data_IF_644388704795
#
_entry.id   IF_644388704795
#
_cell.length_a   1.000
_cell.length_b   1.000
_cell.length_c   1.000
_cell.angle_alpha   90.00
_cell.angle_beta   90.00
_cell.angle_gamma   90.00
#
_symmetry.space_group_name_H-M   'P 1'
#
loop_
_entity.id
_entity.type
_entity.pdbx_description
1 polymer ?
#
# COMPACT_ATOMS: atom_id res chain seq x y z
N UNK A 1 -11.38 -1.71 14.70
CA UNK A 1 -10.23 -1.06 14.61
C UNK A 1 -9.42 0.28 15.22
N UNK A 2 -10.05 0.81 15.64
CA UNK A 2 -9.46 1.96 17.88
C UNK A 2 -9.34 2.91 17.17
N UNK A 3 -9.67 3.64 16.04
CA UNK A 3 -9.37 5.15 15.73
C UNK A 3 -10.98 5.63 15.83
N UNK A 4 -10.49 7.11 16.33
CA UNK A 4 -12.08 7.78 16.56
C UNK A 4 -12.70 7.94 14.57
N UNK A 5 -14.35 8.03 14.81
CA UNK A 5 -14.69 8.40 13.72
C UNK A 5 -14.20 9.89 13.29
N UNK A 6 -14.32 9.79 11.59
CA UNK A 6 -13.92 10.74 10.98
C UNK A 6 -12.59 10.69 11.04
N UNK A 7 -11.76 10.20 11.19
CA UNK A 7 -9.85 10.08 11.16
C UNK A 7 -9.62 9.58 10.05
N UNK A 8 -10.27 8.58 9.21
CA UNK A 8 -10.25 7.32 8.26
C UNK A 8 -10.65 7.76 7.32
N UNK A 9 -9.49 8.83 6.88
CA UNK A 9 -9.81 9.08 5.02
C UNK A 9 -8.68 8.07 4.30
N UNK A 10 -9.03 7.88 3.09
CA UNK A 10 -7.91 7.46 2.04
C UNK A 10 -6.85 7.52 2.59
N UNK A 11 -6.20 8.35 2.76
CA UNK A 11 -4.84 8.70 2.77
C UNK A 11 -4.60 7.85 4.28
N UNK A 12 -4.64 8.08 5.11
CA UNK A 12 -5.12 7.60 6.52
C UNK A 12 -5.03 6.35 6.41
N UNK A 13 -5.84 5.58 5.56
CA UNK A 13 -6.10 4.15 5.01
C UNK A 13 -4.76 3.54 4.51
N UNK A 14 -4.32 4.23 3.30
CA UNK A 14 -3.49 3.37 3.05
C UNK A 14 -1.97 3.79 3.58
N UNK A 15 -1.57 4.60 4.50
CA UNK A 15 -0.89 4.45 5.49
C UNK A 15 -0.87 3.58 6.65
N UNK A 16 -2.28 2.64 7.29
CA UNK A 16 -2.67 2.04 7.93
C UNK A 16 -2.11 0.35 7.32
N UNK A 17 -2.10 0.52 6.20
CA UNK A 17 -2.22 -0.92 5.70
C UNK A 17 -0.45 -1.12 5.50
N UNK A 18 -0.30 -2.82 5.59
CA UNK A 18 0.95 -3.14 5.86
C UNK A 18 2.03 -2.99 4.49
N UNK A 19 2.84 -2.89 4.48
CA UNK A 19 3.87 -1.74 3.50
C UNK A 19 3.79 -3.00 2.13
N UNK A 20 3.93 -4.48 2.67
CA UNK A 20 3.85 -5.13 1.23
C UNK A 20 2.40 -5.32 0.81
N UNK A 21 1.37 -4.76 1.60
CA UNK A 21 0.07 -5.21 0.90
C UNK A 21 -0.49 -4.02 0.14
N UNK A 22 0.14 -2.79 0.88
CA UNK A 22 -0.18 -1.74 -0.32
C UNK A 22 0.12 -2.06 -2.08
N UNK A 23 1.45 -2.64 -2.31
CA UNK A 23 1.36 -2.76 -3.63
C UNK A 23 0.55 -3.79 -4.38
N UNK A 24 0.46 -5.22 -3.25
CA UNK A 24 -0.61 -5.91 -3.87
C UNK A 24 -2.30 -5.57 -3.41
N UNK A 25 -2.86 -4.31 -3.17
CA UNK A 25 -3.95 -3.63 -2.95
C UNK A 25 -4.16 -2.91 -4.67
N UNK A 26 -2.80 -2.60 -4.83
CA UNK A 26 -2.64 -1.84 -6.03
C UNK A 26 -2.72 -2.71 -7.47
N UNK A 27 -2.11 -3.45 -7.55
CA UNK A 27 -2.26 -5.25 -8.31
C UNK A 27 -3.73 -5.22 -7.98
N UNK A 28 -4.31 -5.71 -7.32
CA UNK A 28 -5.60 -6.41 -7.13
C UNK A 28 -6.90 -5.37 -8.14
N UNK A 29 -6.75 -4.02 -7.86
CA UNK A 29 -7.25 -2.89 -8.01
C UNK A 29 -7.03 -3.31 -9.53
N UNK A 30 -5.86 -3.06 -10.18
CA UNK A 30 -5.85 -3.10 -11.65
C UNK A 30 -6.34 -4.69 -12.54
N UNK A 31 -6.15 -5.68 -11.57
CA UNK A 31 -7.02 -6.79 -11.77
C UNK A 31 -8.09 -6.69 -11.61
N UNK A 32 -9.13 -6.25 -10.91
CA UNK A 32 -10.47 -5.83 -10.88
C UNK A 32 -10.61 -5.15 -11.94
N UNK A 33 -10.13 -4.50 -12.38
CA UNK A 33 -10.58 -3.15 -13.43
C UNK A 33 -10.45 -3.76 -14.52
N UNK A 34 -9.40 -4.86 -15.13
CA UNK A 34 -9.36 -5.63 -16.46
C UNK A 34 -10.23 -6.80 -16.78
N UNK A 35 -10.72 -7.17 -15.05
CA UNK A 35 -11.58 -8.12 -15.15
C UNK A 35 -13.03 -7.85 -15.39
N UNK A 36 -13.43 -6.51 -14.63
CA UNK A 36 -14.96 -5.88 -15.18
C UNK A 36 -14.84 -5.44 -16.73
N UNK A 37 -13.48 -4.59 -17.27
CA UNK A 37 -13.94 -4.00 -18.65
C UNK A 37 -13.84 -5.44 -18.86
N UNK A 38 -13.38 -6.92 -19.26
CA UNK A 38 -14.16 -8.03 -19.87
C UNK A 38 -15.61 -8.48 -19.92
N UNK A 39 -15.93 -7.86 -18.21
CA UNK A 39 -17.39 -8.70 -17.84
C UNK A 39 -18.70 -8.08 -19.19
N UNK A 40 -19.57 -8.55 -19.61
CA UNK A 40 -20.43 -7.69 -20.05
C UNK A 40 -20.99 -6.81 -19.13
N UNK A 41 -21.89 -5.66 -19.31
CA UNK A 41 -22.41 -4.72 -18.35
C UNK A 41 -23.77 -5.26 -17.26
N UNK A 42 -24.22 -6.28 -18.46
CA UNK A 42 -25.37 -6.86 -17.55
C UNK A 42 -25.18 -7.96 -16.58
N UNK A 43 -24.05 -8.36 -16.47
CA UNK A 43 -23.31 -9.20 -15.51
C UNK A 43 -22.45 -8.50 -14.45
N UNK A 44 -22.14 -7.31 -14.31
CA UNK A 44 -21.32 -6.22 -13.48
C UNK A 44 -22.39 -6.65 -11.96
N UNK A 45 -23.19 -6.91 -11.61
CA UNK A 45 -23.42 -7.53 -10.70
C UNK A 45 -23.49 -8.70 -9.75
N UNK A 46 -23.56 -9.61 -10.82
CA UNK A 46 -23.41 -10.96 -10.43
C UNK A 46 -22.24 -11.45 -10.62
N UNK A 47 -21.16 -10.52 -9.82
CA UNK A 47 -19.39 -10.38 -9.58
C UNK A 47 -19.51 -9.52 -8.25
N UNK A 48 -19.04 -10.60 -7.44
CA UNK A 48 -18.12 -9.95 -6.11
C UNK A 48 -16.64 -10.00 -5.49
N UNK A 49 -16.33 -8.77 -5.94
CA UNK A 49 -14.82 -8.98 -5.17
C UNK A 49 -13.93 -9.38 -3.98
N UNK A 50 -13.22 -10.12 -3.60
CA UNK A 50 -12.74 -10.52 -2.21
C UNK A 50 -11.48 -10.00 -2.60
N UNK A 51 -10.40 -9.60 -1.62
CA UNK A 51 -9.11 -9.43 -0.96
C UNK A 51 -9.03 -9.34 0.21
N UNK A 52 -7.79 -10.12 0.66
CA UNK A 52 -7.51 -9.85 2.34
C UNK A 52 -6.21 -9.27 2.07
N UNK A 53 -6.19 -8.06 3.49
CA UNK A 53 -4.90 -7.36 3.55
C UNK A 53 -5.11 -7.19 4.89
N UNK A 54 -3.60 -6.46 5.21
CA UNK A 54 -3.16 -6.40 6.73
C UNK A 54 -3.46 -4.72 7.02
N UNK A 55 -4.21 -4.44 8.03
CA UNK A 55 -4.52 -3.11 8.50
C UNK A 55 -4.12 -3.12 10.01
N UNK A 56 -3.29 -2.02 10.25
CA UNK A 56 -2.66 -1.32 11.50
C UNK A 56 -4.02 -1.05 12.31
N UNK A 57 -3.78 -1.44 13.59
CA UNK A 57 -5.12 -1.30 14.75
C UNK A 57 -3.94 0.12 15.63
N UNK A 58 -5.20 1.34 16.40
CA UNK A 58 -4.58 2.02 17.02
C UNK A 58 -3.58 1.76 17.96
N UNK A 59 -3.78 0.64 18.57
CA UNK A 59 -2.58 -0.38 19.41
C UNK A 59 -1.35 -0.82 19.12
N UNK A 60 -1.42 -0.62 17.46
CA UNK A 60 -0.10 -0.72 16.58
C UNK A 60 -0.36 -2.41 16.47
N UNK A 61 -0.74 -2.96 17.12
CA UNK A 61 -0.89 -4.55 16.09
C UNK A 61 -1.57 -4.77 14.88
N UNK A 62 -1.15 -5.63 13.82
CA UNK A 62 -1.94 -5.82 12.29
C UNK A 62 -3.21 -6.85 12.97
N UNK A 63 -4.07 -6.28 11.81
CA UNK A 63 -5.13 -7.45 12.32
C UNK A 63 -5.19 -7.70 10.70
N UNK A 64 -5.82 -9.12 10.24
CA UNK A 64 -5.97 -9.71 8.57
C UNK A 64 -7.79 -9.30 8.25
N UNK A 65 -7.65 -8.33 7.09
CA UNK A 65 -9.24 -7.77 7.14
C UNK A 65 -9.32 -8.46 5.92
N UNK A 66 -10.46 -9.12 6.06
CA UNK A 66 -11.15 -9.51 4.76
C UNK A 66 -11.96 -8.36 3.86
N UNK A 67 -11.64 -7.64 2.80
CA UNK A 67 -12.64 -6.90 1.94
C UNK A 67 -13.35 -7.34 0.59
N UNK A 68 -14.45 -7.01 1.17
CA UNK A 68 -15.47 -7.56 -0.56
C UNK A 68 -16.30 -6.66 -0.32
N UNK A 69 -16.20 -6.73 -2.19
CA UNK A 69 -16.83 -5.56 -3.10
C UNK A 69 -17.77 -6.37 -3.74
N UNK A 70 -19.09 -5.48 -3.77
CA UNK A 70 -20.07 -5.48 -4.75
C UNK A 70 -19.96 -4.44 -5.64
N UNK A 71 -20.56 -4.12 -6.95
CA UNK A 71 -21.01 -3.13 -7.61
C UNK A 71 -22.83 -2.92 -7.39
N UNK A 72 -22.88 -2.32 -6.87
CA UNK A 72 -24.69 -1.56 -6.36
C UNK A 72 -25.32 -0.92 -7.66
N UNK A 73 -24.56 -0.26 -8.41
CA UNK A 73 -24.90 0.68 -9.27
C UNK A 73 -23.77 0.97 -10.34
N UNK A 74 -24.81 0.74 -11.61
CA UNK A 74 -23.58 0.92 -12.53
C UNK A 74 -24.16 2.05 -13.60
N UNK A 75 -24.10 2.95 -13.95
CA UNK A 75 -24.52 3.37 -14.94
C UNK A 75 -23.59 4.60 -16.22
N UNK A 76 -24.11 5.46 -16.81
CA UNK A 76 -22.65 5.99 -17.92
C UNK A 76 -22.01 6.91 -17.53
N UNK A 77 -22.32 7.05 -15.91
CA UNK A 77 -22.00 8.47 -15.40
C UNK A 77 -20.85 7.91 -14.06
N UNK A 78 -21.75 7.10 -13.65
CA UNK A 78 -21.30 6.47 -11.85
C UNK A 78 -21.34 4.95 -11.59
N UNK A 79 -20.37 4.36 -11.02
CA UNK A 79 -20.17 3.48 -10.39
C UNK A 79 -20.38 3.50 -9.05
N UNK A 80 -21.46 2.68 -8.31
CA UNK A 80 -21.52 3.03 -6.87
C UNK A 80 -20.99 1.30 -6.20
N UNK A 81 -20.41 1.53 -5.29
CA UNK A 81 -20.04 0.16 -4.92
C UNK A 81 -20.50 -0.12 -3.36
N UNK A 82 -20.63 -1.42 -2.71
CA UNK A 82 -21.32 -1.72 -1.14
C UNK A 82 -19.63 -2.45 -0.84
N UNK A 83 -19.06 -2.52 -0.07
CA UNK A 83 -18.04 -2.75 0.75
C UNK A 83 -18.12 -3.60 1.87
N UNK A 84 -17.47 -4.19 2.47
CA UNK A 84 -17.32 -4.84 3.66
C UNK A 84 -16.09 -5.36 3.92
N UNK A 85 -15.85 -4.49 5.42
CA UNK A 85 -14.42 -5.33 5.67
C UNK A 85 -14.95 -6.03 7.11
N UNK A 86 -14.36 -7.10 7.14
CA UNK A 86 -14.35 -8.41 7.98
C UNK A 86 -13.09 -8.50 8.71
N UNK A 87 -12.76 -9.04 10.41
CA UNK A 87 -11.38 -9.48 10.37
C UNK A 87 -11.74 -10.79 10.77
N UNK A 88 -10.66 -11.07 10.15
CA UNK A 88 -10.76 -12.57 10.06
C UNK A 88 -9.26 -13.10 10.53
N UNK A 89 -8.66 -12.37 11.36
CA UNK A 89 -7.34 -12.86 11.79
C UNK A 89 -7.54 -14.20 12.47
N UNK A 90 -8.59 -14.40 13.04
CA UNK A 90 -8.68 -16.12 13.26
C UNK A 90 -8.77 -17.23 12.26
N UNK A 91 -9.23 -16.87 11.66
CA UNK A 91 -9.42 -17.63 10.12
C UNK A 91 -8.15 -17.81 9.47
N UNK A 92 -7.41 -16.90 9.33
CA UNK A 92 -6.05 -16.64 8.48
C UNK A 92 -4.97 -16.89 9.19
N UNK A 93 -3.71 -17.90 8.99
CA UNK A 93 -3.29 -18.27 10.18
C UNK A 93 -1.48 -17.98 8.85
N UNK A 94 -1.63 -17.94 7.54
CA UNK A 94 -0.74 -17.98 6.70
C UNK A 94 -0.44 -16.46 6.09
N UNK A 95 0.32 -15.85 5.78
CA UNK A 95 0.84 -14.64 5.17
C UNK A 95 0.87 -13.76 4.02
N UNK A 96 -0.32 -15.19 3.34
CA UNK A 96 -0.25 -14.79 1.71
C UNK A 96 -1.61 -14.01 1.52
N UNK A 97 -1.25 -13.54 0.88
CA UNK A 97 -2.68 -12.02 0.99
C UNK A 97 -3.33 -12.98 -0.36
N UNK A 98 -4.63 -12.96 -0.61
CA UNK A 98 -5.32 -13.77 -1.73
C UNK A 98 -6.13 -12.85 -2.13
N UNK A 99 -6.78 -12.80 -3.65
CA UNK A 99 -8.13 -12.13 -4.34
C UNK A 99 -8.75 -13.58 -4.74
N UNK A 100 -10.17 -12.88 -4.73
CA UNK A 100 -10.63 -14.22 -5.54
C UNK A 100 -11.92 -13.26 -6.23
N UNK A 101 -12.57 -13.52 -7.50
CA UNK A 101 -13.72 -13.22 -7.77
C UNK A 101 -15.07 -14.13 -7.67
N UNK A 102 -15.56 -13.50 -7.09
CA UNK A 102 -16.78 -14.90 -6.95
C UNK A 102 -18.07 -14.99 -7.29
N UNK A 103 -18.35 -15.11 -8.93
CA UNK A 103 -19.89 -15.53 -9.23
C UNK A 103 -20.56 -15.79 -8.61
N UNK A 104 -21.70 -14.94 -8.93
CA UNK A 104 -22.96 -15.08 -8.05
C UNK A 104 -24.26 -15.56 -9.49
N UNK A 105 -25.12 -15.95 -8.85
CA UNK A 105 -25.95 -16.58 -10.02
C UNK A 105 -25.65 -17.42 -11.16
N UNK A 106 -25.00 -18.30 -10.77
CA UNK A 106 -24.55 -18.85 -11.67
C UNK A 106 -23.08 -18.86 -12.66
N UNK A 107 -22.88 -17.67 -12.23
CA UNK A 107 -21.69 -17.31 -12.87
C UNK A 107 -20.28 -18.14 -12.32
N UNK A 108 -19.23 -17.88 -13.02
CA UNK A 108 -18.06 -18.86 -12.89
C UNK A 108 -17.27 -17.88 -11.36
N UNK A 109 -16.44 -18.88 -10.09
CA UNK A 109 -15.70 -18.05 -9.68
C UNK A 109 -14.77 -18.39 -9.93
N UNK A 110 -13.84 -17.39 -9.49
CA UNK A 110 -11.71 -17.32 -9.80
C UNK A 110 -11.69 -17.43 -8.13
N UNK A 111 -10.91 -18.54 -7.83
CA UNK A 111 -10.21 -18.39 -6.76
C UNK A 111 -8.64 -17.90 -7.15
N UNK A 112 -8.06 -17.45 -5.58
CA UNK A 112 -6.49 -17.12 -5.46
C UNK A 112 -6.17 -16.57 -6.33
N UNK A 113 -6.90 -15.72 -7.65
CA UNK A 113 -6.25 -15.28 -8.66
C UNK A 113 -4.67 -14.99 -8.71
N UNK A 114 -4.12 -15.21 -9.44
CA UNK A 114 -2.36 -14.62 -9.58
C UNK A 114 -2.85 -13.55 -10.43
N UNK A 115 -2.39 -12.71 -9.77
CA UNK A 115 -2.04 -11.37 -10.51
C UNK A 115 -0.76 -10.68 -11.41
N UNK A 116 -0.42 -10.16 -12.13
CA UNK A 116 0.57 -10.07 -12.92
C UNK A 116 1.36 -8.88 -11.74
N UNK A 117 2.59 -8.96 -11.26
CA UNK A 117 2.98 -8.22 -10.23
C UNK A 117 3.43 -7.34 -11.01
N UNK A 118 2.86 -5.71 -11.15
CA UNK A 118 3.07 -4.79 -11.71
C UNK A 118 3.53 -3.78 -10.74
N UNK A 119 2.83 -3.57 -9.68
CA UNK A 119 3.39 -2.91 -8.18
C UNK A 119 4.19 -3.72 -7.72
N UNK A 120 5.07 -3.35 -7.21
CA UNK A 120 6.00 -4.15 -6.26
C UNK A 120 6.24 -3.79 -4.72
N UNK A 121 5.85 -4.45 -3.76
CA UNK A 121 6.58 -3.52 -2.59
C UNK A 121 7.53 -3.05 -2.29
N UNK A 122 7.43 -1.71 -2.01
CA UNK A 122 8.18 -0.92 -1.30
C UNK A 122 8.78 -1.53 -0.47
N UNK A 123 9.99 -2.27 -0.20
CA UNK A 123 10.78 -2.53 0.97
C UNK A 123 10.93 -1.38 1.69
N UNK A 124 10.67 -1.12 3.07
CA UNK A 124 10.72 -0.08 4.29
C UNK A 124 12.13 -0.26 4.33
N UNK A 125 13.38 0.07 3.04
CA UNK A 125 14.76 -0.22 3.98
C UNK A 125 15.04 1.11 4.53
N UNK A 126 14.37 2.33 4.77
CA UNK A 126 14.78 3.43 5.77
C UNK A 126 13.86 3.52 6.80
N UNK A 127 14.66 3.50 8.18
CA UNK A 127 13.38 4.46 9.41
C UNK A 127 13.10 5.30 9.07
N UNK A 128 12.25 5.84 9.64
CA UNK A 128 11.41 6.94 9.77
C UNK A 128 12.36 8.63 10.01
N UNK A 129 13.29 8.52 10.27
CA UNK A 129 14.89 9.13 10.71
C UNK A 129 15.22 9.22 9.63
N UNK A 130 15.86 7.93 8.63
CA UNK A 130 16.53 8.19 7.84
C UNK A 130 15.38 8.45 6.23
N UNK A 131 14.00 8.68 6.17
CA UNK A 131 13.18 8.92 5.66
C UNK A 131 13.39 10.44 5.47
N UNK A 132 13.53 11.23 6.87
CA UNK A 132 12.93 12.99 7.21
C UNK A 132 14.53 12.76 6.75
N UNK A 133 15.65 12.58 6.85
CA UNK A 133 16.96 12.99 6.04
C UNK A 133 17.27 12.84 4.63
N UNK A 134 16.57 11.82 4.15
CA UNK A 134 16.28 11.64 2.59
C UNK A 134 16.02 12.44 1.59
N UNK A 135 14.51 13.23 2.47
CA UNK A 135 13.88 14.27 2.08
C UNK A 135 14.76 15.17 1.81
N UNK A 136 15.49 16.04 2.97
CA UNK A 136 16.18 16.94 3.18
C UNK A 136 16.94 16.90 2.18
N UNK A 137 17.77 15.40 1.94
CA UNK A 137 18.77 15.82 1.17
C UNK A 137 18.36 16.04 -0.67
N UNK A 138 16.87 15.24 -1.09
CA UNK A 138 16.28 15.53 -2.29
C UNK A 138 16.03 16.88 -2.25
N UNK A 139 16.11 17.71 -1.34
CA UNK A 139 15.60 19.27 -1.59
C UNK A 139 17.04 19.81 -1.67
N UNK A 140 18.08 19.25 -1.89
CA UNK A 140 19.07 20.24 -1.98
C UNK A 140 20.18 20.34 -0.65
N UNK A 141 19.44 19.67 1.21
CA UNK A 141 19.92 20.30 1.94
C UNK A 141 21.77 20.12 2.19
N UNK A 142 22.18 20.56 2.87
CA UNK A 142 23.58 20.24 3.20
C UNK A 142 23.65 19.83 4.80
N UNK A 143 24.25 18.64 5.40
CA UNK A 143 24.36 17.75 6.52
C UNK A 143 24.02 18.96 7.84
N UNK A 144 24.72 20.82 8.17
CA UNK A 144 24.27 21.36 8.60
C UNK A 144 22.56 21.72 8.73
N UNK A 145 22.27 21.95 7.44
CA UNK A 145 21.24 22.54 7.70
C UNK A 145 20.15 21.98 7.65
N UNK A 146 20.43 20.57 7.49
CA UNK A 146 19.49 19.17 8.37
C UNK A 146 19.64 19.11 9.64
N UNK A 147 20.79 19.19 10.13
CA UNK A 147 20.81 19.28 12.05
C UNK A 147 20.09 20.22 12.30
N UNK A 148 19.86 21.65 11.67
CA UNK A 148 19.40 22.44 12.03
C UNK A 148 17.58 22.52 12.15
N UNK A 149 17.58 22.03 10.89
CA UNK A 149 16.15 21.96 10.85
C UNK A 149 15.34 20.72 11.63
N UNK A 150 16.10 19.50 11.70
CA UNK A 150 15.61 18.28 12.54
C UNK A 150 16.22 18.14 13.89
N UNK A 151 17.11 19.32 14.79
CA UNK A 151 17.19 19.21 15.98
C UNK A 151 18.13 18.25 16.30
N UNK A 152 19.05 17.59 15.68
CA UNK A 152 20.03 17.01 15.49
C UNK A 152 21.30 17.05 15.70
N UNK A 153 22.50 16.90 16.33
CA UNK A 153 24.05 16.68 15.85
C UNK A 153 24.15 16.67 14.39
N UNK A 154 25.08 17.38 13.49
CA UNK A 154 25.34 17.33 12.05
C UNK A 154 26.10 15.90 12.16
N UNK A 155 26.99 15.31 13.60
CA UNK A 155 27.38 14.15 13.30
C UNK A 155 26.09 12.94 13.35
N UNK A 156 25.34 13.11 14.31
CA UNK A 156 23.81 12.42 13.72
C UNK A 156 23.87 12.17 11.94
N UNK A 157 23.74 13.45 11.93
CA UNK A 157 23.00 13.02 10.23
C UNK A 157 24.10 13.13 9.42
N UNK A 158 25.07 12.94 9.40
CA UNK A 158 26.29 12.54 9.03
C UNK A 158 26.38 10.92 8.93
N UNK A 159 26.10 10.18 10.13
CA UNK A 159 25.76 8.73 10.25
C UNK A 159 24.62 8.09 9.81
N UNK A 160 23.87 9.07 9.67
CA UNK A 160 22.37 8.45 9.30
C UNK A 160 22.74 8.30 7.52
N UNK A 161 23.07 9.54 6.82
CA UNK A 161 23.37 9.88 5.27
C UNK A 161 24.65 8.63 5.02
N UNK A 162 25.34 8.52 5.93
CA UNK A 162 26.52 7.02 6.05
C UNK A 162 25.58 6.10 5.89
N UNK A 163 24.45 5.71 6.72
CA UNK A 163 23.60 4.33 6.44
C UNK A 163 23.14 4.08 5.33
N UNK A 164 22.49 5.36 4.73
CA UNK A 164 21.27 5.30 3.89
C UNK A 164 22.23 4.89 2.62
N UNK A 165 23.28 5.83 2.12
CA UNK A 165 24.64 5.22 1.17
C UNK A 165 24.78 4.16 1.44
N UNK A 166 24.99 3.09 2.63
CA UNK A 166 25.19 1.50 2.84
C UNK A 166 24.13 0.82 2.38
N UNK A 167 22.46 1.50 2.67
CA UNK A 167 21.67 0.47 2.59
C UNK A 167 20.91 0.06 0.85
N UNK A 168 21.63 1.54 0.42
CA UNK A 168 21.29 1.34 -0.97
C UNK A 168 22.24 1.49 -2.49
N UNK A 169 23.44 0.49 -1.20
CA UNK A 169 24.23 0.56 -1.83
C UNK A 169 25.50 1.38 -3.28
N UNK A 170 24.96 2.40 -2.77
CA UNK A 170 25.03 3.85 -3.35
C UNK A 170 26.82 4.40 -3.16
N UNK A 171 27.20 4.55 -4.26
CA UNK A 171 28.61 5.50 -4.05
C UNK A 171 28.55 6.91 -3.79
N UNK A 172 27.25 7.27 -4.22
CA UNK A 172 27.29 9.08 -3.76
C UNK A 172 25.49 9.62 -3.60
N UNK A 173 25.95 10.66 -2.49
CA UNK A 173 24.61 11.32 -2.44
C UNK A 173 23.99 11.17 -3.60
N UNK A 174 24.08 11.94 -4.47
CA UNK A 174 23.14 11.86 -6.11
C UNK A 174 22.75 10.85 -6.70
N UNK A 175 23.51 9.48 -6.49
CA UNK A 175 23.30 8.12 -6.95
C UNK A 175 21.81 7.88 -5.73
N UNK A 176 22.50 8.10 -4.41
CA UNK A 176 21.12 7.56 -3.50
C UNK A 176 19.60 8.32 -3.99
N UNK A 177 19.68 9.73 -4.41
CA UNK A 177 18.49 10.62 -4.88
C UNK A 177 17.99 10.06 -6.66
N UNK A 178 18.65 9.39 -7.13
CA UNK A 178 18.20 9.07 -8.23
C UNK A 178 17.38 7.51 -7.99
N UNK A 179 18.21 6.31 -7.17
CA UNK A 179 17.54 5.45 -6.82
C UNK A 179 16.50 5.68 -5.70
N UNK A 180 16.50 6.71 -4.85
CA UNK A 180 14.98 6.58 -4.19
C UNK A 180 13.86 7.67 -4.90
N UNK A 181 13.97 8.14 -6.12
CA UNK A 181 13.11 8.52 -7.15
C UNK A 181 12.74 7.32 -7.68
N UNK A 182 13.93 6.02 -8.42
CA UNK A 182 13.47 5.08 -9.35
C UNK A 182 12.57 4.48 -8.85
N UNK A 183 12.59 4.38 -7.46
CA UNK A 183 11.92 3.14 -6.00
C UNK A 183 10.56 3.59 -5.41
N UNK A 184 10.53 5.28 -5.86
CA UNK A 184 8.85 6.20 -5.24
C UNK A 184 9.53 6.08 -3.97
N UNK A 185 10.76 6.28 -3.04
CA UNK A 185 11.11 6.77 -1.98
C UNK A 185 10.74 8.07 -1.25
N UNK A 186 10.79 9.06 -2.29
CA UNK A 186 10.65 10.12 -2.39
C UNK A 186 10.19 11.09 -3.53
#
# INVERSE_FOLDING_TARGET
MGYPAGELDFFTFLNLLHPVDKANLLNYETATEKFFQSVPPEKLFKYKVQYDFRLRRADGHYVRILNQMNIIQHDNQNVRTFLVNTDISHLKHDDTPRMSIIGLDGEPSYYNIDFENIFKPTQQVFTRREKDILKAMASGLKSQEISDALHISKLTVDSHRKNILRKTNARSASEVIRIAYDNGWI
#
